data_IF_822136934770
#
_entry.id   IF_822136934770
#
_cell.length_a   1.000
_cell.length_b   1.000
_cell.length_c   1.000
_cell.angle_alpha   90.00
_cell.angle_beta   90.00
_cell.angle_gamma   90.00
#
_symmetry.space_group_name_H-M   'P 1'
#
loop_
_entity.id
_entity.type
_entity.pdbx_description
1 polymer ?
#
# COMPACT_ATOMS: atom_id res chain seq x y z
N UNK A 1 -4.31 39.64 -13.83
CA UNK A 1 -3.65 38.52 -13.18
C UNK A 1 -4.09 37.79 -12.10
N UNK A 2 -5.15 36.75 -12.85
CA UNK A 2 -5.04 35.90 -11.69
C UNK A 2 -4.86 34.24 -11.14
N UNK A 3 -4.56 34.46 -9.79
CA UNK A 3 -3.86 33.49 -9.46
C UNK A 3 -4.38 32.17 -10.07
N UNK A 4 -3.83 31.46 -10.44
CA UNK A 4 -4.25 29.95 -11.08
C UNK A 4 -3.49 29.07 -9.53
N UNK A 5 -4.70 28.75 -9.26
CA UNK A 5 -5.08 27.80 -8.01
C UNK A 5 -4.52 26.34 -8.52
N UNK A 6 -3.35 26.10 -8.22
CA UNK A 6 -2.74 24.77 -8.40
C UNK A 6 -3.99 23.41 -8.48
N UNK A 7 -4.32 22.98 -9.63
CA UNK A 7 -5.33 21.63 -9.62
C UNK A 7 -5.06 20.43 -8.39
N UNK A 8 -4.16 20.48 -8.50
CA UNK A 8 -3.07 19.25 -7.28
C UNK A 8 -3.51 19.25 -5.81
N UNK A 9 -3.39 20.17 -5.66
CA UNK A 9 -4.27 20.30 -3.61
C UNK A 9 -5.49 20.17 -3.47
N UNK A 10 -6.44 19.16 -3.49
CA UNK A 10 -7.09 19.07 -2.88
C UNK A 10 -7.15 17.59 -2.01
N UNK A 11 -6.47 17.62 -0.85
CA UNK A 11 -6.38 16.65 -0.14
C UNK A 11 -7.79 16.78 0.59
N UNK A 12 -8.47 15.52 -0.13
CA UNK A 12 -9.58 15.31 1.35
C UNK A 12 -9.68 14.99 2.71
N UNK A 13 -10.47 15.17 3.84
CA UNK A 13 -10.04 15.15 5.31
C UNK A 13 -9.37 13.76 5.55
N UNK A 14 -10.12 12.67 4.52
CA UNK A 14 -9.76 11.21 4.94
C UNK A 14 -8.17 11.23 4.55
N UNK A 15 -8.36 11.37 3.42
CA UNK A 15 -6.91 11.53 2.87
C UNK A 15 -5.51 12.14 3.83
N UNK A 16 -6.03 13.47 4.88
CA UNK A 16 -4.75 13.96 5.86
C UNK A 16 -5.14 13.44 6.96
N UNK A 17 -6.04 12.20 7.62
CA UNK A 17 -6.23 11.68 8.36
C UNK A 17 -5.55 10.27 8.30
N UNK A 18 -5.54 9.53 7.26
CA UNK A 18 -4.75 8.71 7.02
C UNK A 18 -3.38 8.41 6.68
N UNK A 19 -2.88 10.22 6.58
CA UNK A 19 -1.12 10.38 6.37
C UNK A 19 -0.69 10.54 7.88
N UNK A 20 -1.37 11.26 8.35
CA UNK A 20 -1.34 11.29 9.60
C UNK A 20 -1.25 10.33 10.64
N UNK A 21 -1.92 9.66 11.11
CA UNK A 21 -2.16 8.17 11.23
C UNK A 21 -0.95 7.29 10.77
N UNK A 22 -0.92 7.10 9.26
CA UNK A 22 0.37 6.32 9.03
C UNK A 22 1.57 6.87 9.55
N UNK A 23 1.70 8.11 9.52
CA UNK A 23 3.24 8.70 9.96
C UNK A 23 3.18 8.37 11.19
N UNK A 24 2.41 8.45 12.23
CA UNK A 24 2.25 8.16 13.53
C UNK A 24 2.31 6.45 14.35
N UNK A 25 1.59 5.96 13.23
CA UNK A 25 1.82 4.55 13.22
C UNK A 25 3.30 3.91 12.99
N UNK A 26 4.06 4.36 12.17
CA UNK A 26 5.60 4.39 12.21
C UNK A 26 6.82 4.79 12.65
N UNK A 27 6.24 5.09 13.59
CA UNK A 27 7.23 6.11 14.97
C UNK A 27 7.46 4.89 15.85
N UNK A 28 8.65 4.44 16.70
CA UNK A 28 8.93 3.76 17.52
C UNK A 28 8.71 4.40 18.92
N UNK A 29 8.14 5.78 18.92
CA UNK A 29 7.42 6.35 20.02
C UNK A 29 6.34 6.41 20.14
N UNK A 30 5.54 6.21 19.36
CA UNK A 30 3.99 5.80 19.23
C UNK A 30 4.41 4.24 19.73
N UNK A 31 4.67 3.38 18.96
CA UNK A 31 4.99 1.63 19.85
C UNK A 31 4.99 1.92 21.39
N UNK A 32 5.78 2.69 22.16
CA UNK A 32 6.18 3.02 23.12
C UNK A 32 4.74 2.95 23.78
N UNK A 33 4.39 4.23 23.27
CA UNK A 33 3.37 4.68 24.25
C UNK A 33 1.54 3.95 23.96
N UNK A 34 1.40 2.88 22.92
CA UNK A 34 0.89 1.97 22.98
C UNK A 34 0.70 0.83 23.74
N UNK A 35 1.93 0.15 23.88
CA UNK A 35 2.41 -0.56 24.99
C UNK A 35 1.96 0.04 26.36
N UNK A 36 2.70 1.00 26.67
CA UNK A 36 2.28 1.39 27.53
C UNK A 36 0.99 1.86 28.30
N UNK A 37 0.34 1.73 27.22
CA UNK A 37 -1.60 2.20 27.63
C UNK A 37 -1.87 0.50 27.89
N UNK A 38 -1.82 -0.24 27.03
CA UNK A 38 -1.74 -2.04 27.23
C UNK A 38 -1.32 -2.23 29.27
N UNK A 39 -0.53 -1.75 29.03
CA UNK A 39 -0.05 -1.93 30.80
C UNK A 39 -1.01 -1.72 31.57
N UNK A 40 -0.90 -0.03 31.45
CA UNK A 40 -1.69 0.72 32.33
C UNK A 40 -3.02 0.29 32.36
N UNK A 41 -3.45 -0.07 31.09
CA UNK A 41 -5.15 -1.16 31.07
C UNK A 41 -5.28 -2.14 31.82
N UNK A 42 -4.13 -3.51 31.73
CA UNK A 42 -4.02 -4.44 32.37
C UNK A 42 -3.65 -4.18 34.25
N UNK A 43 -3.26 -3.56 34.01
CA UNK A 43 -2.88 -2.43 35.81
C UNK A 43 -4.00 -2.10 36.48
N UNK A 44 -4.81 -1.63 35.27
CA UNK A 44 -6.37 -1.08 35.90
C UNK A 44 -7.10 -2.74 36.45
N UNK A 45 -7.21 -3.81 36.27
CA UNK A 45 -8.04 -4.81 35.74
C UNK A 45 -8.07 -5.38 37.70
N UNK A 46 -7.03 -5.52 38.79
CA UNK A 46 -7.32 -5.41 39.75
C UNK A 46 -8.56 -4.35 40.35
N UNK A 47 -8.53 -3.54 40.13
CA UNK A 47 -9.53 -2.33 40.75
C UNK A 47 -11.02 -2.58 40.31
N UNK A 48 -10.90 -3.19 39.15
CA UNK A 48 -12.75 -4.01 38.34
C UNK A 48 -12.43 -5.21 38.65
N UNK A 49 -12.00 -5.39 39.37
CA UNK A 49 -12.22 -7.32 39.78
C UNK A 49 -12.05 -7.90 38.37
N UNK A 50 -11.31 -7.76 37.32
CA UNK A 50 -11.69 -8.53 35.94
C UNK A 50 -12.64 -8.92 35.03
N UNK A 51 -13.66 -7.85 35.70
CA UNK A 51 -15.03 -8.17 35.28
C UNK A 51 -15.10 -8.15 33.73
N UNK A 52 -16.46 -8.77 33.42
CA UNK A 52 -16.62 -9.16 32.18
C UNK A 52 -16.64 -7.76 31.11
N UNK A 53 -17.06 -6.35 31.95
CA UNK A 53 -17.32 -5.39 31.45
C UNK A 53 -15.66 -4.55 30.81
N UNK A 54 -14.64 -4.61 32.33
CA UNK A 54 -13.50 -4.31 31.79
C UNK A 54 -12.70 -5.21 30.77
N UNK A 55 -13.08 -6.37 29.87
CA UNK A 55 -12.77 -7.25 28.63
C UNK A 55 -13.24 -6.72 28.21
N UNK A 56 -14.90 -6.72 27.99
CA UNK A 56 -15.76 -6.12 26.75
C UNK A 56 -14.93 -4.62 26.46
N UNK A 57 -14.47 -3.86 26.70
CA UNK A 57 -14.30 -2.37 26.68
C UNK A 57 -12.90 -2.54 25.72
N UNK A 58 -11.99 -3.43 26.62
CA UNK A 58 -10.60 -3.14 25.33
C UNK A 58 -11.09 -4.45 24.13
N UNK A 59 -11.61 -5.25 23.87
CA UNK A 59 -11.98 -5.83 23.24
C UNK A 59 -12.51 -5.54 22.21
N UNK A 60 -13.48 -4.66 22.21
CA UNK A 60 -14.97 -3.73 21.52
C UNK A 60 -13.66 -2.22 20.86
N UNK A 61 -12.99 -1.63 21.86
CA UNK A 61 -12.25 -0.86 21.15
C UNK A 61 -11.21 -1.34 20.11
N UNK A 62 -10.04 -2.17 20.37
CA UNK A 62 -9.77 -2.76 19.75
C UNK A 62 -10.50 -3.10 18.36
N UNK A 63 -11.27 -4.01 18.22
CA UNK A 63 -11.74 -4.41 16.87
C UNK A 63 -12.68 -3.12 16.13
N UNK A 64 -13.28 -2.17 16.66
CA UNK A 64 -12.97 -0.69 16.06
C UNK A 64 -11.92 -0.11 15.37
N UNK A 65 -11.55 -0.17 16.12
CA UNK A 65 -9.83 0.51 16.03
C UNK A 65 -9.18 -0.20 14.48
N UNK A 66 -9.37 -1.99 15.07
CA UNK A 66 -8.57 -2.70 13.71
C UNK A 66 -9.44 -2.51 12.42
N UNK A 67 -10.99 -2.39 12.68
CA UNK A 67 -11.52 -2.18 11.61
C UNK A 67 -11.45 -0.83 10.54
N UNK A 68 -11.66 0.28 11.31
CA UNK A 68 -11.08 1.58 10.36
C UNK A 68 -9.41 1.38 10.20
N UNK A 69 -8.46 0.96 10.70
CA UNK A 69 -7.05 0.75 10.74
C UNK A 69 -6.86 0.23 9.57
N UNK A 70 -7.73 -1.09 9.05
CA UNK A 70 -7.78 -1.66 7.82
C UNK A 70 -8.13 -0.17 6.57
N UNK A 71 -8.74 0.21 6.45
CA UNK A 71 -9.42 1.52 5.58
C UNK A 71 -8.58 2.62 5.35
N UNK A 72 -7.54 2.94 6.22
CA UNK A 72 -6.61 3.81 6.75
C UNK A 72 -5.15 3.12 5.82
N UNK A 73 -5.10 1.84 6.14
CA UNK A 73 -4.04 1.15 5.52
C UNK A 73 -4.32 1.08 4.00
N UNK A 74 -5.49 0.23 3.85
CA UNK A 74 -5.68 0.21 2.51
C UNK A 74 -5.38 2.34 1.46
N UNK A 75 -6.17 2.70 1.95
CA UNK A 75 -5.90 4.31 1.39
C UNK A 75 -4.72 5.07 1.12
N UNK A 76 -3.54 4.61 2.50
CA UNK A 76 -2.31 4.68 2.16
C UNK A 76 -1.53 4.05 1.21
N UNK A 77 -2.00 2.95 1.24
CA UNK A 77 -1.01 1.36 0.52
C UNK A 77 -1.91 1.75 -1.00
N UNK A 78 -2.75 2.25 -1.31
CA UNK A 78 -3.30 2.36 -2.86
C UNK A 78 -2.82 3.64 -3.37
N UNK A 79 -2.83 4.97 -3.00
CA UNK A 79 -1.62 5.91 -3.00
C UNK A 79 -0.12 6.19 -3.44
N UNK A 80 0.58 5.12 -2.04
CA UNK A 80 1.50 5.00 -2.42
C UNK A 80 2.18 3.92 -3.67
N UNK A 81 1.19 2.97 -3.76
CA UNK A 81 0.91 2.34 -5.29
C UNK A 81 1.20 3.12 -6.47
N UNK A 82 0.09 4.14 -6.56
CA UNK A 82 -0.14 4.75 -7.53
C UNK A 82 1.20 5.32 -7.90
N UNK A 83 1.92 6.16 -6.92
CA UNK A 83 2.97 7.18 -6.74
C UNK A 83 4.36 6.16 -7.41
N UNK A 84 4.46 5.06 -7.36
CA UNK A 84 5.46 3.63 -7.41
C UNK A 84 4.92 3.63 -9.07
N UNK A 85 3.72 3.50 -9.21
CA UNK A 85 3.51 3.24 -11.31
C UNK A 85 4.00 4.19 -11.66
N UNK A 86 3.28 5.17 -11.62
CA UNK A 86 3.91 6.88 -12.07
C UNK A 86 5.26 6.75 -12.32
N UNK A 87 6.03 6.71 -11.22
CA UNK A 87 7.63 6.77 -11.11
C UNK A 87 8.13 5.60 -12.38
N UNK A 88 7.48 4.59 -12.03
CA UNK A 88 8.08 3.52 -12.99
C UNK A 88 7.64 3.75 -14.57
N UNK A 89 6.51 4.27 -14.81
CA UNK A 89 6.24 4.68 -15.80
C UNK A 89 6.87 6.21 -16.87
N UNK A 90 7.24 6.96 -15.92
CA UNK A 90 8.19 8.01 -15.82
C UNK A 90 9.72 7.07 -16.30
N UNK A 91 10.35 6.11 -15.52
CA UNK A 91 11.56 5.75 -15.64
C UNK A 91 11.56 4.79 -17.43
N UNK A 92 10.31 4.15 -17.30
CA UNK A 92 10.31 3.43 -18.55
C UNK A 92 9.92 4.65 -19.93
N UNK A 93 9.73 5.17 -19.74
CA UNK A 93 9.51 6.17 -20.73
C UNK A 93 10.71 6.85 -21.29
N UNK A 94 11.52 6.82 -20.22
CA UNK A 94 13.09 7.77 -21.04
C UNK A 94 13.81 5.91 -21.17
N UNK A 95 13.55 4.81 -20.75
CA UNK A 95 14.18 3.73 -22.08
C UNK A 95 14.00 3.47 -23.14
N UNK A 96 15.23 3.92 -23.72
CA UNK A 96 15.22 2.78 -25.06
C UNK A 96 15.14 1.69 -25.45
N UNK A 97 13.95 1.23 -26.34
CA UNK A 97 13.73 0.10 -26.44
C UNK A 97 12.87 -0.65 -25.76
N UNK A 98 12.49 0.07 -24.79
CA UNK A 98 11.46 -0.49 -23.46
C UNK A 98 10.19 -0.84 -24.34
N UNK A 99 9.26 -1.60 -23.77
CA UNK A 99 7.83 -1.58 -24.69
C UNK A 99 7.09 -1.27 -23.64
N UNK A 100 6.32 -0.10 -24.66
CA UNK A 100 5.13 0.79 -24.64
C UNK A 100 3.83 -0.01 -23.75
N UNK A 101 3.87 -0.84 -24.11
CA UNK A 101 2.75 -1.57 -23.90
C UNK A 101 2.89 -2.18 -22.32
N UNK A 102 3.88 -1.76 -21.91
CA UNK A 102 4.08 -2.59 -20.62
C UNK A 102 3.87 -1.06 -19.44
N UNK A 103 3.81 0.11 -20.12
CA UNK A 103 3.27 1.10 -19.16
C UNK A 103 1.73 0.67 -19.17
N UNK A 104 0.76 1.53 -17.95
CA UNK A 104 -0.24 1.21 -17.76
C UNK A 104 -0.78 -0.51 -17.87
N UNK A 105 0.14 -1.18 -17.31
CA UNK A 105 0.27 -2.81 -16.75
C UNK A 105 -1.19 -2.79 -15.95
N UNK A 106 -1.67 -2.00 -14.75
CA UNK A 106 -2.19 -2.30 -13.92
C UNK A 106 -3.76 -2.58 -14.76
N UNK A 107 -3.86 -1.31 -15.72
CA UNK A 107 -4.82 -1.60 -16.18
C UNK A 107 -5.35 -2.62 -17.31
N UNK A 108 -4.51 -3.02 -17.70
CA UNK A 108 -4.95 -4.17 -18.21
C UNK A 108 -5.72 -5.52 -18.00
N UNK A 109 -6.98 -6.11 -18.73
CA UNK A 109 -7.18 -7.61 -18.63
C UNK A 109 -6.00 -8.55 -18.15
N UNK A 110 -6.98 -9.61 -16.87
CA UNK A 110 -6.06 -10.59 -16.24
C UNK A 110 -5.65 -11.18 -17.26
N UNK A 111 -6.37 -11.95 -18.58
CA UNK A 111 -5.58 -12.61 -19.58
C UNK A 111 -4.66 -11.92 -20.23
N UNK A 112 -4.24 -10.28 -20.24
CA UNK A 112 -3.44 -9.99 -21.13
C UNK A 112 -2.18 -9.71 -20.16
N UNK A 113 -1.67 -9.62 -18.71
CA UNK A 113 -1.06 -9.75 -18.07
C UNK A 113 -0.82 -10.93 -17.79
N UNK A 114 -1.23 -12.19 -17.70
CA UNK A 114 -0.79 -13.39 -18.05
C UNK A 114 -0.51 -13.89 -19.24
N UNK A 115 -0.61 -13.27 -20.38
CA UNK A 115 0.28 -13.33 -21.38
C UNK A 115 1.47 -12.85 -21.88
N UNK A 116 1.47 -11.15 -21.39
CA UNK A 116 2.64 -11.11 -20.83
C UNK A 116 3.70 -11.74 -20.09
N UNK A 117 3.23 -12.07 -18.87
CA UNK A 117 3.94 -13.17 -17.60
C UNK A 117 4.45 -14.20 -18.85
N UNK A 118 3.80 -14.92 -19.64
CA UNK A 118 3.99 -16.38 -20.08
C UNK A 118 5.39 -15.60 -20.82
N UNK A 119 5.24 -14.28 -21.64
CA UNK A 119 6.32 -14.34 -22.51
C UNK A 119 7.53 -14.25 -21.72
N UNK A 120 7.24 -13.20 -20.65
CA UNK A 120 8.65 -13.15 -19.81
C UNK A 120 9.52 -14.63 -19.45
N UNK A 121 8.51 -15.64 -18.93
CA UNK A 121 8.71 -16.61 -18.35
C UNK A 121 8.97 -17.79 -19.49
N UNK A 122 9.02 -17.65 -20.52
CA UNK A 122 9.52 -17.97 -21.89
C UNK A 122 10.94 -17.44 -22.19
N UNK A 123 11.19 -16.28 -22.18
CA UNK A 123 12.43 -15.63 -22.09
C UNK A 123 13.24 -15.69 -20.94
N UNK A 124 12.81 -15.83 -20.02
CA UNK A 124 13.86 -16.62 -19.11
C UNK A 124 14.27 -17.82 -18.75
N UNK A 125 13.13 -18.56 -19.27
CA UNK A 125 13.62 -20.18 -19.44
C UNK A 125 14.51 -20.39 -20.99
N UNK A 126 14.77 -19.70 -21.88
CA UNK A 126 15.14 -19.60 -22.71
C UNK A 126 16.75 -19.34 -21.89
N UNK A 127 17.02 -17.86 -22.19
CA UNK A 127 17.97 -17.81 -21.15
C UNK A 127 18.76 -18.73 -20.24
N UNK A 128 18.31 -19.19 -19.67
CA UNK A 128 18.85 -20.35 -18.36
C UNK A 128 19.39 -21.52 -19.40
N UNK A 129 18.55 -22.23 -20.30
CA UNK A 129 18.56 -22.89 -21.10
C UNK A 129 19.54 -23.07 -22.45
N UNK A 130 20.46 -21.73 -22.32
CA UNK A 130 21.63 -21.25 -23.24
C UNK A 130 20.88 -21.48 -24.87
N UNK A 131 19.38 -21.55 -24.96
CA UNK A 131 18.60 -21.54 -26.48
C UNK A 131 18.43 -19.92 -26.42
N UNK A 132 18.87 -19.70 -28.22
CA UNK A 132 18.73 -18.49 -28.43
C UNK A 132 17.06 -18.16 -28.65
N UNK A 133 16.62 -17.03 -28.66
CA UNK A 133 15.51 -17.07 -28.84
C UNK A 133 14.94 -17.00 -30.50
N UNK A 134 14.33 -17.85 -30.83
CA UNK A 134 13.98 -17.25 -32.23
C UNK A 134 13.32 -15.99 -32.72
N UNK A 135 13.78 -15.25 -33.63
CA UNK A 135 13.18 -14.28 -33.64
C UNK A 135 12.00 -14.05 -34.01
N UNK A 136 11.06 -14.40 -33.66
CA UNK A 136 9.64 -14.05 -34.57
C UNK A 136 9.71 -12.88 -34.46
N UNK A 137 10.31 -12.24 -35.82
CA UNK A 137 9.93 -11.43 -36.51
C UNK A 137 8.50 -11.01 -37.29
N UNK A 138 7.72 -10.49 -36.53
CA UNK A 138 6.37 -9.72 -37.27
C UNK A 138 5.68 -8.80 -36.45
#
# INVERSE_FOLDING_TARGET
>A
MAARSDPLTNRTLFTRLSQTIARWAGKPQTFAVAVSAIILWGLSGPFFGFNDTWQLVINTSTTIITFLMVFIIQNSQNRDTAAMQIKLDELLAKVEGARQELMDLEELDEEKIEGIRKEFEKRARAAREGRPLAEERG
#
